data_IF_011354885512
#
_entry.id   IF_011354885512
#
_cell.length_a   1.000
_cell.length_b   1.000
_cell.length_c   1.000
_cell.angle_alpha   90.00
_cell.angle_beta   90.00
_cell.angle_gamma   90.00
#
_symmetry.space_group_name_H-M   'P 1'
#
loop_
_entity.id
_entity.type
_entity.pdbx_description
1 polymer ?
#
# COMPACT_ATOMS: atom_id res chain seq x y z
N UNK A 1 8.98 -8.51 17.24
CA UNK A 1 7.91 -8.50 16.34
C UNK A 1 7.84 -10.09 15.86
N UNK A 2 6.98 -11.05 15.79
CA UNK A 2 6.84 -12.13 15.15
C UNK A 2 7.22 -12.76 14.05
N UNK A 3 7.80 -13.99 14.27
CA UNK A 3 8.29 -14.90 13.13
C UNK A 3 7.90 -14.45 11.53
N UNK A 4 6.35 -14.69 11.37
CA UNK A 4 5.75 -14.94 9.88
C UNK A 4 5.67 -12.73 9.92
N UNK A 5 5.91 -12.10 10.75
CA UNK A 5 5.85 -10.16 10.38
C UNK A 5 7.52 -9.98 9.88
N UNK A 6 8.27 -10.89 10.28
CA UNK A 6 9.52 -10.52 10.27
C UNK A 6 10.18 -11.45 8.66
N UNK A 7 9.39 -12.29 8.21
CA UNK A 7 9.51 -13.25 6.85
C UNK A 7 8.34 -11.91 5.55
N UNK A 8 7.52 -11.77 6.22
CA UNK A 8 6.59 -10.71 5.48
C UNK A 8 7.59 -9.98 4.91
N UNK A 9 8.45 -8.67 5.65
CA UNK A 9 9.01 -7.51 5.59
C UNK A 9 10.58 -8.44 4.41
N UNK A 10 10.76 -9.68 4.75
CA UNK A 10 12.12 -9.85 4.42
C UNK A 10 11.51 -10.29 2.76
N UNK A 11 10.56 -11.13 2.50
CA UNK A 11 10.01 -11.53 1.28
C UNK A 11 9.60 -10.13 0.45
N UNK A 12 9.10 -9.39 0.91
CA UNK A 12 8.60 -7.74 0.64
C UNK A 12 9.92 -7.40 -0.45
N UNK A 13 10.93 -7.17 0.91
CA UNK A 13 12.42 -6.80 0.11
C UNK A 13 13.19 -7.47 -0.73
N UNK A 14 13.16 -8.88 -1.03
CA UNK A 14 13.52 -9.76 -1.59
C UNK A 14 12.70 -9.54 -3.35
N UNK A 15 11.56 -9.32 -3.71
CA UNK A 15 10.53 -9.66 -4.25
C UNK A 15 10.48 -7.77 -5.31
N UNK A 16 11.04 -7.08 -4.83
CA UNK A 16 10.51 -5.58 -4.74
C UNK A 16 10.90 -5.28 -5.87
N UNK A 17 11.27 -5.24 -6.89
CA UNK A 17 11.57 -5.48 -8.15
C UNK A 17 10.18 -6.05 -8.91
N UNK A 18 9.97 -7.23 -8.37
CA UNK A 18 8.81 -8.11 -9.11
C UNK A 18 7.78 -7.59 -8.57
N UNK A 19 7.65 -6.59 -7.69
CA UNK A 19 6.10 -5.90 -7.51
C UNK A 19 6.24 -5.00 -7.76
N UNK A 20 7.43 -3.89 -7.97
CA UNK A 20 7.35 -3.06 -9.16
C UNK A 20 7.06 -3.29 -10.58
N UNK A 21 7.53 -4.30 -11.07
CA UNK A 21 7.24 -4.33 -12.58
C UNK A 21 6.06 -5.20 -12.88
N UNK A 22 5.17 -6.28 -11.84
CA UNK A 22 4.07 -6.08 -11.93
C UNK A 22 3.09 -5.05 -11.92
N UNK A 23 3.28 -4.04 -10.68
CA UNK A 23 2.49 -2.93 -10.95
C UNK A 23 2.31 -2.26 -12.14
N UNK A 24 3.90 -1.73 -12.47
CA UNK A 24 4.28 -1.17 -13.60
C UNK A 24 3.14 -1.54 -15.27
N UNK A 25 3.18 -2.96 -15.32
CA UNK A 25 2.28 -3.83 -16.38
C UNK A 25 0.43 -3.60 -15.70
N UNK A 26 0.09 -3.77 -14.09
CA UNK A 26 -1.11 -3.70 -14.32
C UNK A 26 -1.43 -2.39 -13.98
N UNK A 27 -0.66 -1.00 -13.90
CA UNK A 27 -1.22 0.50 -14.21
C UNK A 27 -0.97 0.74 -15.67
N UNK A 28 0.12 0.41 -16.07
CA UNK A 28 0.42 1.00 -17.73
C UNK A 28 -0.94 1.21 -18.30
N UNK A 29 -2.05 -0.41 -18.08
CA UNK A 29 -3.23 -0.33 -19.08
C UNK A 29 -3.89 0.06 -18.52
N UNK A 30 -4.29 0.54 -17.04
CA UNK A 30 -5.45 0.89 -16.26
C UNK A 30 -5.64 2.40 -16.83
N UNK A 31 -7.35 2.59 -17.40
CA UNK A 31 -7.51 3.44 -18.01
C UNK A 31 -8.38 4.28 -16.91
N UNK A 32 -8.60 4.20 -15.47
CA UNK A 32 -9.11 4.17 -14.06
C UNK A 32 -8.17 5.23 -13.43
N UNK A 33 -6.40 5.05 -13.95
CA UNK A 33 -5.39 5.94 -12.91
C UNK A 33 -5.37 6.55 -13.97
N UNK A 34 -5.16 8.20 -13.63
CA UNK A 34 -5.10 8.83 -14.15
C UNK A 34 -3.29 9.54 -13.99
N UNK A 35 -2.71 9.05 -13.17
CA UNK A 35 -1.14 9.06 -13.19
C UNK A 35 -0.52 7.56 -13.21
N UNK A 36 0.48 8.28 -14.23
CA UNK A 36 1.74 6.93 -15.07
C UNK A 36 2.75 7.30 -13.98
N UNK A 37 3.26 6.21 -13.35
CA UNK A 37 4.05 5.57 -12.94
C UNK A 37 5.30 5.05 -13.39
N UNK A 38 6.59 5.97 -13.51
CA UNK A 38 7.83 4.92 -13.08
C UNK A 38 8.22 3.46 -12.73
N UNK A 39 8.79 2.73 -12.92
CA UNK A 39 9.26 1.54 -12.24
C UNK A 39 9.63 2.26 -10.64
N UNK A 40 10.56 3.97 -10.72
CA UNK A 40 11.38 3.81 -9.63
C UNK A 40 10.46 4.19 -9.04
N UNK A 41 9.58 5.40 -9.63
CA UNK A 41 8.49 6.07 -8.31
C UNK A 41 7.66 4.46 -7.38
N UNK A 42 7.28 3.43 -8.73
CA UNK A 42 6.57 2.04 -7.57
C UNK A 42 7.70 1.59 -6.74
N UNK A 43 9.00 1.72 -7.03
CA UNK A 43 9.50 0.75 -5.75
C UNK A 43 9.62 2.06 -4.40
N UNK A 44 9.56 3.00 -5.00
CA UNK A 44 10.05 4.46 -3.80
C UNK A 44 8.24 4.47 -2.92
N UNK A 45 7.45 3.77 -3.79
CA UNK A 45 6.10 3.58 -3.11
C UNK A 45 5.76 2.55 -1.95
N UNK A 46 6.04 1.73 -2.86
CA UNK A 46 5.93 0.38 -1.87
C UNK A 46 7.61 0.09 -0.69
N UNK A 47 8.51 0.82 -0.65
CA UNK A 47 9.11 0.90 0.11
C UNK A 47 8.78 1.78 1.24
N UNK A 48 8.28 3.05 0.88
CA UNK A 48 7.20 3.80 2.21
C UNK A 48 5.91 2.96 2.57
N UNK A 49 5.30 2.35 1.60
CA UNK A 49 4.20 1.12 2.61
C UNK A 49 4.87 -0.05 2.80
N UNK A 50 6.23 -0.17 2.91
CA UNK A 50 6.89 -1.70 3.52
C UNK A 50 7.01 -0.57 4.80
N UNK A 51 7.68 0.35 4.84
CA UNK A 51 8.36 0.91 6.23
C UNK A 51 6.99 1.49 7.09
N UNK A 52 6.59 1.66 6.87
CA UNK A 52 4.87 2.23 7.66
C UNK A 52 4.41 0.73 8.41
N UNK A 53 4.55 -0.65 7.03
CA UNK A 53 3.54 -1.62 7.62
C UNK A 53 4.96 -2.37 8.66
N UNK A 54 6.56 -2.27 8.38
CA UNK A 54 7.09 -2.45 9.75
C UNK A 54 7.07 -1.33 11.00
N UNK A 55 6.38 -0.21 11.10
CA UNK A 55 6.06 0.44 12.23
C UNK A 55 4.71 -0.52 12.78
N UNK A 56 3.78 -0.17 12.32
CA UNK A 56 2.84 -0.87 12.49
C UNK A 56 2.92 -2.60 13.52
N UNK A 57 3.84 -3.25 12.51
CA UNK A 57 4.22 -4.85 13.02
C UNK A 57 5.23 -5.09 14.49
N UNK A 58 5.79 -3.75 14.34
CA UNK A 58 7.00 -3.64 15.48
C UNK A 58 6.25 -3.23 16.48
N UNK A 59 4.91 -2.25 16.92
CA UNK A 59 4.61 -1.56 17.49
C UNK A 59 4.74 -0.39 18.25
N UNK A 60 6.13 0.00 17.57
CA UNK A 60 6.86 1.64 18.16
C UNK A 60 6.52 2.98 17.88
N UNK A 61 6.03 2.96 16.50
CA UNK A 61 5.06 4.76 16.43
C UNK A 61 4.41 4.04 14.64
N UNK A 62 3.19 4.92 14.87
CA UNK A 62 2.65 5.29 13.54
C UNK A 62 2.75 6.20 12.55
N UNK A 63 4.09 6.68 12.60
CA UNK A 63 5.07 8.65 12.66
C UNK A 63 4.59 8.46 11.07
N UNK A 64 5.34 7.09 10.51
CA UNK A 64 5.21 7.26 8.69
C UNK A 64 3.57 7.17 8.60
N UNK A 65 3.04 6.11 8.72
CA UNK A 65 1.44 6.58 8.03
C UNK A 65 0.88 7.56 8.82
N UNK A 66 1.21 8.46 9.81
CA UNK A 66 0.32 9.33 9.97
C UNK A 66 0.60 10.51 9.23
N UNK A 67 1.83 10.55 9.33
CA UNK A 67 2.69 11.73 7.98
C UNK A 67 1.96 11.40 6.41
N UNK A 68 1.88 10.44 5.85
CA UNK A 68 1.07 9.74 5.05
C UNK A 68 -0.41 10.37 4.42
N UNK A 69 -0.79 10.04 5.77
CA UNK A 69 -2.24 10.53 5.94
C UNK A 69 -2.58 11.69 6.05
N UNK A 70 -2.20 12.14 6.67
CA UNK A 70 -2.33 13.93 7.36
C UNK A 70 -1.57 15.19 6.29
N UNK A 71 -0.39 14.62 5.64
CA UNK A 71 0.39 15.38 4.56
C UNK A 71 0.16 14.92 2.85
N UNK A 72 0.03 13.40 2.79
CA UNK A 72 0.38 13.16 1.21
C UNK A 72 -1.63 12.51 0.36
N UNK A 73 -2.16 12.33 1.67
CA UNK A 73 -3.55 12.31 1.15
C UNK A 73 -4.26 13.46 1.10
N UNK A 74 -4.00 14.79 1.71
CA UNK A 74 -4.70 16.10 1.70
C UNK A 74 -4.19 16.36 0.65
N UNK A 75 -2.80 16.42 -0.10
CA UNK A 75 -2.31 17.07 -1.04
C UNK A 75 -2.75 16.45 -2.30
N UNK A 76 -2.89 15.47 -2.61
CA UNK A 76 -3.56 14.37 -3.34
C UNK A 76 -5.58 15.04 -4.06
N UNK A 77 -6.18 15.15 -2.64
CA UNK A 77 -7.61 15.68 -2.87
C UNK A 77 -7.41 17.50 -3.03
N UNK A 78 -6.56 17.94 -2.71
CA UNK A 78 -6.08 19.36 -2.90
C UNK A 78 -5.63 19.40 -4.42
N UNK A 79 -5.04 18.30 -4.80
CA UNK A 79 -4.25 18.60 -6.68
C UNK A 79 -5.51 17.98 -7.42
N UNK A 80 -6.99 18.00 -7.01
CA UNK A 80 -8.21 17.21 -7.26
C UNK A 80 -8.10 16.04 -7.94
N UNK A 81 -7.47 15.26 -7.44
CA UNK A 81 -7.34 13.86 -7.78
C UNK A 81 -8.84 13.36 -6.70
N UNK A 82 -9.76 12.60 -7.78
CA UNK A 82 -10.99 12.44 -7.15
C UNK A 82 -10.55 11.02 -5.88
N UNK A 83 -11.24 10.98 -5.02
CA UNK A 83 -11.26 10.22 -3.89
C UNK A 83 -11.42 8.80 -4.12
N UNK A 84 -12.44 8.46 -5.07
CA UNK A 84 -12.64 7.19 -5.66
C UNK A 84 -11.26 6.61 -6.41
N UNK A 85 -10.34 7.32 -7.47
CA UNK A 85 -9.08 7.37 -7.82
C UNK A 85 -7.97 6.95 -6.47
N UNK A 86 -7.76 7.66 -5.86
CA UNK A 86 -6.87 7.36 -4.73
C UNK A 86 -7.26 5.94 -3.91
N UNK A 87 -8.57 5.98 -3.25
CA UNK A 87 -8.90 4.45 -2.81
C UNK A 87 -8.88 3.15 -3.60
N UNK A 88 -8.73 3.80 -5.11
CA UNK A 88 -9.08 2.58 -6.27
C UNK A 88 -7.12 1.93 -6.29
N UNK A 89 -6.31 2.87 -6.28
CA UNK A 89 -4.98 2.55 -5.89
C UNK A 89 -4.61 2.16 -4.99
N UNK A 90 -4.99 1.76 -3.56
CA UNK A 90 -4.76 1.73 -2.23
C UNK A 90 -5.35 0.40 -3.10
N UNK A 91 -6.42 -0.26 -3.27
CA UNK A 91 -7.04 -1.64 -3.30
C UNK A 91 -5.94 -1.98 -4.54
N UNK A 92 -5.77 -1.76 -5.61
CA UNK A 92 -5.00 -2.29 -6.45
C UNK A 92 -3.92 -2.46 -5.69
N UNK A 93 -3.44 -1.65 -5.14
CA UNK A 93 -1.82 -1.87 -4.29
C UNK A 93 -1.92 -3.09 -3.35
N UNK A 94 -3.27 -3.18 -3.04
CA UNK A 94 -3.55 -4.69 -2.03
C UNK A 94 -3.35 -6.25 -3.08
N UNK A 95 -4.14 -5.68 -3.53
CA UNK A 95 -4.05 -6.94 -4.64
C UNK A 95 -2.85 -7.79 -5.13
N UNK A 96 -2.22 -6.96 -6.25
CA UNK A 96 -1.27 -6.78 -6.50
C UNK A 96 0.38 -7.16 -5.43
N UNK A 97 0.12 -6.46 -4.60
CA UNK A 97 1.24 -6.73 -3.58
C UNK A 97 0.63 -8.56 -2.63
N UNK A 98 -0.80 -8.74 -2.45
CA UNK A 98 -0.93 -10.07 -2.26
C UNK A 98 -0.73 -11.01 -3.18
N UNK A 99 -0.68 -10.78 -4.73
CA UNK A 99 -0.47 -12.10 -5.22
C UNK A 99 0.88 -12.37 -5.74
N UNK A 100 2.17 -11.40 -5.26
CA UNK A 100 3.21 -11.45 -4.77
C UNK A 100 3.53 -11.70 -3.68
N UNK A 101 3.56 -11.38 -2.39
CA UNK A 101 4.12 -11.53 -1.45
C UNK A 101 3.74 -12.83 -0.89
N UNK A 102 2.59 -12.98 -0.68
CA UNK A 102 1.70 -14.32 -0.11
C UNK A 102 2.18 -15.70 -0.67
N UNK A 103 1.96 -15.88 -2.08
CA UNK A 103 2.44 -17.15 -2.40
C UNK A 103 4.25 -17.20 -2.02
N UNK A 104 5.08 -16.02 -2.13
CA UNK A 104 6.70 -16.12 -1.43
C UNK A 104 6.57 -16.50 -0.16
N UNK A 105 5.58 -16.50 0.74
CA UNK A 105 6.25 -16.83 2.18
C UNK A 105 5.79 -18.36 2.19
N UNK A 106 6.59 -19.00 3.56
CA UNK A 106 6.55 -20.21 4.14
C UNK A 106 5.12 -20.40 4.31
N UNK A 107 4.53 -21.70 3.82
CA UNK A 107 3.19 -22.34 4.13
C UNK A 107 2.77 -21.86 5.28
N UNK A 108 3.20 -22.12 6.72
CA UNK A 108 2.91 -21.98 7.71
C UNK A 108 2.36 -20.37 8.08
N UNK A 109 3.28 -19.40 7.01
CA UNK A 109 2.78 -17.93 7.67
C UNK A 109 2.18 -17.80 7.00
N UNK A 110 1.49 -17.94 5.74
CA UNK A 110 0.67 -17.53 4.44
C UNK A 110 -0.84 -16.89 5.37
N UNK A 111 -1.21 -17.72 5.98
CA UNK A 111 -2.50 -17.51 6.43
C UNK A 111 -2.93 -16.29 7.62
N UNK A 112 -1.57 -16.21 8.37
CA UNK A 112 -1.09 -14.92 9.72
C UNK A 112 -1.18 -13.74 8.42
N UNK A 113 -0.12 -13.81 7.78
CA UNK A 113 0.45 -12.95 6.79
C UNK A 113 -1.06 -12.35 6.04
N UNK A 114 -1.58 -12.66 5.28
CA UNK A 114 -2.51 -12.70 4.29
C UNK A 114 -3.52 -11.82 5.16
N UNK A 115 -4.05 -12.49 6.14
CA UNK A 115 -5.24 -11.43 7.20
C UNK A 115 -4.55 -10.29 8.03
N UNK A 116 -3.49 -9.86 8.20
CA UNK A 116 -2.79 -8.91 8.75
C UNK A 116 -2.73 -7.91 7.23
N UNK A 117 -1.94 -8.57 6.37
CA UNK A 117 -2.14 -7.61 4.59
C UNK A 117 -3.33 -7.23 4.62
N UNK A 118 -4.85 -8.12 4.39
CA UNK A 118 -6.11 -7.70 4.38
C UNK A 118 -6.76 -6.65 5.08
N UNK A 119 -6.28 -6.50 6.00
CA UNK A 119 -6.70 -5.56 7.45
C UNK A 119 -5.96 -4.33 7.34
N UNK A 120 -4.30 -4.28 6.72
CA UNK A 120 -4.01 -3.08 7.01
C UNK A 120 -4.21 -2.71 6.04
N UNK A 121 -4.27 -2.88 4.92
CA UNK A 121 -5.15 -2.36 3.74
C UNK A 121 -6.71 -1.85 3.91
N UNK A 122 -7.29 -2.49 4.23
CA UNK A 122 -8.83 -1.89 4.54
C UNK A 122 -8.71 -0.73 5.41
N UNK A 123 -7.57 -0.84 6.27
CA UNK A 123 -7.58 0.33 7.56
C UNK A 123 -6.96 1.78 6.70
N UNK A 124 -5.87 1.60 5.73
CA UNK A 124 -5.66 2.19 4.43
C UNK A 124 -6.72 2.99 3.78
N UNK A 125 -7.17 2.04 3.60
CA UNK A 125 -8.36 2.68 2.60
C UNK A 125 -9.61 3.24 3.54
N UNK A 126 -10.01 3.15 4.31
CA UNK A 126 -11.00 3.56 5.41
C UNK A 126 -10.32 4.79 5.80
N UNK A 127 -9.28 5.06 5.90
CA UNK A 127 -8.26 6.51 6.63
C UNK A 127 -8.19 6.96 5.48
N UNK A 128 -8.20 6.70 4.51
CA UNK A 128 -7.63 7.63 2.95
C UNK A 128 -9.07 8.09 2.85
N UNK A 129 -10.28 7.04 2.52
CA UNK A 129 -11.56 7.84 2.32
C UNK A 129 -12.34 9.04 3.48
N UNK A 130 -12.07 8.72 4.76
CA UNK A 130 -12.37 9.47 5.85
C UNK A 130 -11.58 10.78 5.46
N UNK A 131 -10.24 10.96 5.73
CA UNK A 131 -9.40 11.72 5.49
C UNK A 131 -9.72 13.25 4.25
N UNK A 132 -10.08 12.31 3.22
CA UNK A 132 -10.33 12.75 1.86
C UNK A 132 -11.85 13.47 1.64
N UNK A 133 -12.45 12.78 2.40
CA UNK A 133 -14.03 13.26 2.54
C UNK A 133 -14.02 14.54 4.14
N UNK A 134 -13.22 14.56 5.00
CA UNK A 134 -13.03 15.60 5.88
C UNK A 134 -12.11 16.50 4.98
N UNK A 135 -11.39 16.98 3.87
CA UNK A 135 -10.50 17.51 2.82
C UNK A 135 -11.89 18.39 1.78
N UNK A 136 -12.58 18.03 2.03
CA UNK A 136 -14.22 17.96 1.30
C UNK A 136 -13.89 17.48 -0.16
N UNK A 137 -13.31 16.36 -0.24
CA UNK A 137 -13.27 16.02 -1.55
C UNK A 137 -14.72 15.18 -2.14
N UNK A 138 -15.26 15.40 -3.35
CA UNK A 138 -16.13 14.96 -4.15
C UNK A 138 -16.26 13.53 -4.43
N UNK A 139 -17.20 12.52 -4.22
CA UNK A 139 -17.28 11.10 -4.26
C UNK A 139 -17.76 11.00 -5.41
#
# INVERSE_FOLDING_TARGET
>A
MEAWATELLEVWTRNRDVIADTMLDATSNNPYLPVKYTREDLMQIFDGARAMMAEDLGGESSELRDTYMNSVVPGLVAGGQPLSAIAGQIVINAIQLQSVLIPAMSEKHRNQAATFFRNWYCRMCMDTVRIGLEQGAKV
#
